data_IF_804506870282
#
_entry.id   IF_804506870282
#
_cell.length_a   1.000
_cell.length_b   1.000
_cell.length_c   1.000
_cell.angle_alpha   90.00
_cell.angle_beta   90.00
_cell.angle_gamma   90.00
#
_symmetry.space_group_name_H-M   'P 1'
#
loop_
_entity.id
_entity.type
_entity.pdbx_description
1 polymer ?
#
# COMPACT_ATOMS: atom_id res chain seq x y z
N UNK A 1 -1.16 1.40 25.55
CA UNK A 1 -0.11 0.52 24.82
C UNK A 1 -0.38 1.20 23.48
N UNK A 2 0.16 1.77 23.01
CA UNK A 2 0.10 2.42 21.65
C UNK A 2 0.21 1.02 20.46
N UNK A 3 -0.67 1.11 19.48
CA UNK A 3 -1.19 0.24 18.46
C UNK A 3 -0.94 1.15 17.26
N UNK A 4 -0.25 0.64 16.20
CA UNK A 4 -0.23 1.41 14.52
C UNK A 4 -0.99 0.50 13.79
N UNK A 5 -1.47 0.94 12.53
CA UNK A 5 -1.89 0.47 11.57
C UNK A 5 -0.98 0.72 10.51
N UNK A 6 -1.04 0.15 9.67
CA UNK A 6 -0.62 -0.08 8.51
C UNK A 6 -1.49 -0.95 6.79
N UNK A 7 -1.29 -0.24 6.08
CA UNK A 7 -2.30 -0.83 5.08
C UNK A 7 -1.13 -1.46 4.25
N UNK A 8 -0.93 -2.91 3.30
CA UNK A 8 0.11 -3.29 2.24
C UNK A 8 -0.45 -4.33 1.40
N UNK A 9 0.08 -4.98 0.19
CA UNK A 9 -0.11 -5.86 -0.65
C UNK A 9 1.17 -6.58 -0.17
N UNK A 10 2.32 -6.33 -0.52
CA UNK A 10 3.96 -7.06 0.00
C UNK A 10 3.48 -7.80 -1.59
N UNK A 11 3.83 -7.00 -2.91
CA UNK A 11 3.26 -8.29 -3.52
C UNK A 11 4.82 -7.95 -4.57
N UNK A 12 5.70 -8.39 -4.43
CA UNK A 12 6.46 -9.19 -3.16
C UNK A 12 7.00 -8.35 -1.98
N UNK A 13 7.39 -8.71 -0.62
CA UNK A 13 7.61 -7.98 0.35
C UNK A 13 9.41 -7.43 -0.57
N UNK A 14 9.14 -6.02 -0.06
CA UNK A 14 10.89 -5.65 -0.43
C UNK A 14 11.20 -4.13 0.37
N UNK A 15 12.55 -3.78 0.41
CA UNK A 15 13.14 -3.02 1.29
C UNK A 15 12.39 -1.92 1.14
N UNK A 16 11.71 -1.37 -0.07
CA UNK A 16 10.82 -0.18 0.66
C UNK A 16 9.67 -0.43 1.55
N UNK A 17 9.27 -1.43 2.12
CA UNK A 17 8.32 -2.34 2.66
C UNK A 17 9.07 -2.08 4.03
N UNK A 18 9.90 -2.43 3.99
CA UNK A 18 10.72 -2.38 5.29
C UNK A 18 11.37 -1.25 5.66
N UNK A 19 11.45 -0.38 5.19
CA UNK A 19 11.84 1.11 5.47
C UNK A 19 10.19 1.82 5.89
N UNK A 20 9.09 1.40 5.03
CA UNK A 20 7.84 1.69 5.70
C UNK A 20 7.64 1.09 7.20
N UNK A 21 8.10 -0.16 7.42
CA UNK A 21 7.65 -0.55 8.76
C UNK A 21 8.87 -0.27 9.91
N UNK A 22 9.72 0.43 9.64
CA UNK A 22 10.77 1.47 10.50
C UNK A 22 10.37 2.50 10.60
N UNK A 23 10.07 3.37 9.62
CA UNK A 23 9.58 5.06 9.86
C UNK A 23 8.18 4.64 10.68
N UNK A 24 7.37 3.57 10.31
CA UNK A 24 5.92 3.70 10.96
C UNK A 24 5.70 3.34 12.78
N UNK A 25 6.50 2.45 12.50
CA UNK A 25 7.40 2.21 14.32
C UNK A 25 7.85 3.15 14.88
N UNK A 26 8.90 4.16 13.69
CA UNK A 26 9.62 5.23 14.71
C UNK A 26 8.68 6.00 15.20
N UNK A 27 7.91 6.58 14.16
CA UNK A 27 7.19 8.26 13.85
C UNK A 27 6.07 7.71 14.97
N UNK A 28 5.17 6.47 15.20
CA UNK A 28 3.98 6.47 15.94
C UNK A 28 4.64 6.23 17.40
N UNK A 29 6.19 5.60 17.12
CA UNK A 29 6.73 5.32 18.65
C UNK A 29 5.63 4.12 19.54
N UNK A 30 4.79 3.09 18.26
CA UNK A 30 3.89 2.25 18.73
C UNK A 30 4.37 0.71 19.43
N UNK A 31 3.56 0.14 20.32
CA UNK A 31 4.43 -1.04 21.15
C UNK A 31 3.76 -2.21 20.01
N UNK A 32 2.59 -2.08 19.28
CA UNK A 32 2.01 -2.62 18.36
C UNK A 32 2.00 -2.43 17.02
N UNK A 33 2.62 -3.17 15.68
CA UNK A 33 2.81 -2.97 14.99
C UNK A 33 1.14 -3.76 13.91
N UNK A 34 0.51 -3.60 13.83
CA UNK A 34 -0.84 -4.34 12.60
C UNK A 34 -1.07 -3.89 11.26
N UNK A 35 -0.09 -4.63 10.52
CA UNK A 35 -0.57 -4.51 8.98
C UNK A 35 -1.76 -5.51 8.63
N UNK A 36 -2.65 -4.48 7.67
CA UNK A 36 -4.42 -4.96 7.25
C UNK A 36 -3.13 -5.47 5.48
N UNK A 37 -3.62 -6.25 5.36
CA UNK A 37 -2.75 -7.26 4.10
C UNK A 37 -3.73 -7.44 3.17
N UNK A 38 -3.85 -7.10 1.81
CA UNK A 38 -4.44 -8.03 0.77
C UNK A 38 -4.37 -9.31 0.59
N UNK A 39 -5.26 -10.65 0.32
CA UNK A 39 -5.11 -11.68 0.24
C UNK A 39 -4.33 -12.46 -0.79
N UNK A 40 -4.84 -13.37 -1.76
CA UNK A 40 -4.26 -13.47 -2.82
C UNK A 40 -4.50 -13.02 -3.74
N UNK A 41 -5.11 -11.98 -3.97
CA UNK A 41 -5.90 -10.68 -4.82
C UNK A 41 -5.47 -9.39 -4.47
N UNK A 42 -4.76 -8.35 -5.22
CA UNK A 42 -4.10 -7.59 -4.46
C UNK A 42 -5.14 -6.35 -5.21
N UNK A 43 -5.10 -5.50 -5.23
CA UNK A 43 -6.04 -3.85 -5.94
C UNK A 43 -6.57 -3.48 -6.83
N UNK A 44 -5.50 -4.33 -8.08
CA UNK A 44 -5.69 -4.04 -9.22
C UNK A 44 -6.09 -5.46 -9.97
N UNK A 45 -6.95 -5.81 -9.23
CA UNK A 45 -7.79 -7.48 -9.31
C UNK A 45 -6.73 -8.62 -9.72
N UNK A 46 -5.24 -8.31 -10.06
CA UNK A 46 -4.26 -9.70 -9.81
C UNK A 46 -3.90 -10.18 -9.13
N UNK A 47 -3.95 -11.71 -9.51
CA UNK A 47 -2.94 -12.66 -8.16
C UNK A 47 -1.87 -11.73 -7.96
N UNK A 48 -1.27 -11.53 -6.60
CA UNK A 48 -0.27 -11.88 -5.55
C UNK A 48 0.82 -12.69 -6.22
N UNK A 49 2.03 -12.48 -6.37
CA UNK A 49 2.72 -13.46 -6.92
C UNK A 49 3.50 -14.25 -6.14
N UNK A 50 3.12 -14.01 -4.82
CA UNK A 50 3.37 -14.84 -3.80
C UNK A 50 1.92 -15.10 -2.51
N UNK A 51 2.05 -16.78 -2.00
CA UNK A 51 0.80 -16.54 -1.48
C UNK A 51 0.29 -15.83 -0.33
N UNK A 52 -0.20 -15.36 0.32
CA UNK A 52 -0.55 -14.90 1.72
C UNK A 52 -0.01 -15.08 2.82
N UNK A 53 0.26 -16.44 3.03
CA UNK A 53 1.04 -17.12 4.43
C UNK A 53 2.01 -16.53 4.68
N UNK A 54 3.02 -16.82 3.26
CA UNK A 54 4.40 -16.43 3.28
C UNK A 54 4.43 -15.16 2.98
N UNK A 55 3.70 -14.13 2.15
CA UNK A 55 3.83 -12.24 2.68
C UNK A 55 3.57 -12.26 4.01
N UNK A 56 2.75 -12.74 4.60
CA UNK A 56 2.33 -12.56 6.10
C UNK A 56 3.60 -12.78 6.85
N UNK A 57 4.62 -13.97 6.23
CA UNK A 57 5.31 -14.73 7.66
C UNK A 57 6.47 -13.52 6.86
N UNK A 58 7.16 -12.87 5.58
CA UNK A 58 7.72 -11.75 5.58
C UNK A 58 7.30 -10.58 6.53
N UNK A 59 6.41 -10.51 6.31
CA UNK A 59 5.94 -8.98 7.64
C UNK A 59 6.46 -9.41 8.64
N UNK A 60 6.10 -10.43 9.11
CA UNK A 60 6.39 -10.53 10.25
C UNK A 60 7.66 -10.81 10.91
N UNK A 61 8.53 -11.59 10.24
CA UNK A 61 9.93 -11.94 10.62
C UNK A 61 10.27 -10.15 10.50
N UNK A 62 9.88 -9.36 9.54
CA UNK A 62 10.53 -8.04 9.75
C UNK A 62 9.96 -7.06 10.60
N UNK A 63 9.29 -7.69 11.40
CA UNK A 63 8.46 -6.18 12.10
C UNK A 63 7.60 -5.71 12.09
N UNK A 64 6.73 -6.47 11.61
CA UNK A 64 5.15 -6.64 11.59
C UNK A 64 4.81 -7.39 12.99
N UNK A 65 4.02 -7.43 14.17
CA UNK A 65 3.33 -7.94 14.78
C UNK A 65 2.27 -8.73 14.73
N UNK A 66 1.55 -8.30 13.84
CA UNK A 66 -0.07 -8.85 13.68
C UNK A 66 -0.40 -8.70 12.03
N UNK A 67 -0.67 -9.73 11.37
CA UNK A 67 -1.15 -9.18 9.89
C UNK A 67 -3.02 -9.77 10.39
N UNK A 68 -3.36 -8.67 9.41
CA UNK A 68 -4.90 -8.82 9.25
C UNK A 68 -4.98 -9.36 7.71
N UNK A 69 -5.96 -10.00 7.66
CA UNK A 69 -6.70 -10.08 5.96
C UNK A 69 -7.33 -9.38 5.90
N UNK A 70 -7.04 -8.32 4.23
CA UNK A 70 -8.15 -7.13 3.97
C UNK A 70 -8.67 -8.40 3.22
N UNK A 71 -10.52 -8.78 3.64
CA UNK A 71 -11.65 -9.36 2.42
C UNK A 71 -11.52 -8.97 1.31
N UNK A 72 -11.55 -10.04 -0.02
CA UNK A 72 -11.03 -9.81 -1.02
C UNK A 72 -11.97 -8.86 -2.10
N UNK A 73 -13.74 -8.87 -1.08
CA UNK A 73 -14.41 -7.88 -1.60
C UNK A 73 -14.19 -6.69 -1.12
N UNK A 74 -12.96 -5.84 -0.84
CA UNK A 74 -12.56 -4.74 -0.52
C UNK A 74 -10.89 -4.62 -1.07
N UNK A 75 -10.15 -6.39 -1.21
CA UNK A 75 -9.12 -5.81 -1.53
C UNK A 75 -8.72 -5.80 -3.22
N UNK A 76 -10.13 -6.13 -3.92
CA UNK A 76 -9.96 -5.73 -5.14
C UNK A 76 -10.49 -4.39 -5.75
N UNK A 77 -10.52 -3.20 -5.26
CA UNK A 77 -11.72 -2.57 -5.24
C UNK A 77 -11.04 -0.97 -5.85
N UNK A 78 -12.14 -0.03 -6.13
CA UNK A 78 -11.86 1.42 -5.92
C UNK A 78 -10.53 1.45 -4.81
N UNK A 79 -9.63 3.02 -4.77
CA UNK A 79 -8.86 3.35 -3.91
C UNK A 79 -9.77 3.61 -2.73
N UNK A 80 -10.86 4.45 -3.08
CA UNK A 80 -11.93 4.47 -1.42
C UNK A 80 -12.58 3.54 -0.93
N UNK A 81 -13.05 2.16 -1.67
CA UNK A 81 -13.34 1.28 -1.36
C UNK A 81 -12.36 0.48 -0.55
N UNK A 82 -11.10 0.08 -0.79
CA UNK A 82 -10.24 -0.69 -0.30
C UNK A 82 -9.73 0.52 0.89
N UNK A 83 -9.60 1.63 0.95
CA UNK A 83 -9.13 2.13 2.34
C UNK A 83 -10.24 2.12 3.20
N UNK A 84 -11.57 2.00 2.91
CA UNK A 84 -12.24 2.47 3.90
C UNK A 84 -12.73 0.84 4.35
N UNK A 85 -12.27 -0.55 3.96
CA UNK A 85 -12.64 -1.97 4.31
C UNK A 85 -11.07 -2.32 5.09
N UNK A 86 -9.83 -1.30 4.61
CA UNK A 86 -8.61 -1.30 5.42
C UNK A 86 -8.63 -1.01 7.08
N UNK A 87 -9.40 0.80 7.00
CA UNK A 87 -9.65 0.94 8.09
C UNK A 87 -10.92 0.93 8.98
N UNK A 88 -11.71 0.04 8.16
CA UNK A 88 -12.95 -0.76 9.08
C UNK A 88 -12.13 -1.95 10.00
N UNK A 89 -11.11 -2.66 9.33
CA UNK A 89 -10.15 -3.78 10.06
C UNK A 89 -9.41 -2.64 11.19
N UNK A 90 -9.26 -1.97 10.79
CA UNK A 90 -8.19 -1.11 11.88
C UNK A 90 -8.68 -0.75 13.05
N UNK A 91 -9.76 0.16 12.86
CA UNK A 91 -11.01 0.78 13.59
C UNK A 91 -11.27 -0.63 14.35
N UNK A 92 -12.12 -1.60 14.53
CA UNK A 92 -11.65 -3.09 15.02
C UNK A 92 -10.74 -3.22 15.83
N UNK A 93 -9.49 -3.57 15.01
CA UNK A 93 -8.33 -4.21 15.65
C UNK A 93 -7.86 -2.72 16.83
N UNK A 94 -8.74 -1.78 17.40
CA UNK A 94 -8.21 -0.59 18.07
C UNK A 94 -7.34 0.17 18.01
N UNK A 95 -6.92 0.29 16.66
CA UNK A 95 -5.39 1.16 16.45
C UNK A 95 -5.55 2.73 16.72
N UNK A 96 -4.44 3.47 17.47
CA UNK A 96 -4.79 4.46 17.62
C UNK A 96 -4.02 5.63 16.53
N UNK A 97 -2.93 4.70 15.97
CA UNK A 97 -2.28 5.56 14.51
C UNK A 97 -2.40 5.14 13.41
N UNK A 98 -2.59 5.43 12.43
CA UNK A 98 -2.10 4.64 11.13
C UNK A 98 -1.12 5.46 10.29
N UNK A 99 -0.01 4.72 9.75
CA UNK A 99 1.18 5.40 8.68
C UNK A 99 0.83 4.73 7.41
N UNK A 100 1.00 5.57 6.53
CA UNK A 100 0.78 5.42 5.08
C UNK A 100 2.31 6.01 4.30
N UNK A 101 2.45 5.17 2.94
CA UNK A 101 3.78 6.21 1.88
C UNK A 101 2.76 7.05 1.04
N UNK A 102 3.00 8.15 1.22
CA UNK A 102 2.71 9.30 0.34
C UNK A 102 3.90 9.56 -0.62
N UNK A 103 3.60 10.17 -1.82
CA UNK A 103 4.71 11.06 -2.95
C UNK A 103 4.91 12.34 -2.36
N UNK A 104 3.72 13.13 -2.06
CA UNK A 104 4.01 14.41 -1.44
C UNK A 104 4.02 15.03 -0.55
N UNK A 105 4.14 13.47 0.79
CA UNK A 105 4.10 13.55 2.22
C UNK A 105 3.99 14.96 2.84
N UNK A 106 2.83 15.60 1.93
CA UNK A 106 2.13 16.99 2.37
C UNK A 106 0.93 16.83 3.58
N UNK A 107 0.50 15.86 4.55
CA UNK A 107 0.04 15.66 5.40
C UNK A 107 -1.84 17.11 5.43
N UNK A 108 -1.10 18.34 5.30
CA UNK A 108 -1.83 19.13 5.67
C UNK A 108 -2.51 19.38 4.49
N UNK A 109 -1.75 19.04 3.04
CA UNK A 109 -2.37 19.48 1.70
C UNK A 109 -3.26 17.97 1.31
N UNK A 110 -2.80 17.02 1.76
CA UNK A 110 -3.86 15.61 1.77
C UNK A 110 -4.95 15.23 2.46
N UNK A 111 -5.50 16.19 3.76
CA UNK A 111 -6.34 16.31 4.31
C UNK A 111 -6.81 17.31 3.81
N UNK A 112 -6.39 18.76 3.49
CA UNK A 112 -7.66 19.71 2.80
C UNK A 112 -8.57 18.86 0.87
N UNK A 113 -7.10 18.08 0.62
CA UNK A 113 -7.95 17.12 -0.47
C UNK A 113 -9.32 16.09 -0.08
N UNK A 114 -8.79 15.55 0.76
CA UNK A 114 -9.51 14.88 1.55
C UNK A 114 -11.10 14.84 1.87
N UNK A 115 -10.85 16.48 2.28
CA UNK A 115 -12.30 17.15 3.18
C UNK A 115 -12.62 18.01 1.93
N UNK A 116 -12.42 18.03 0.59
CA UNK A 116 -12.90 18.92 -0.18
C UNK A 116 -13.95 17.69 -0.92
N UNK A 117 -14.99 18.20 -1.09
CA UNK A 117 -15.96 17.62 -1.92
C UNK A 117 -15.61 17.30 -3.46
N UNK A 118 -15.70 16.24 -4.05
CA UNK A 118 -15.27 16.41 -5.84
C UNK A 118 -16.93 17.08 -6.33
N UNK A 119 -17.07 17.99 -7.04
CA UNK A 119 -18.01 17.74 -7.90
C UNK A 119 -18.41 16.59 -8.57
N UNK A 120 -19.88 16.09 -8.29
CA UNK A 120 -20.68 14.79 -9.36
C UNK A 120 -20.73 15.05 -10.26
N UNK A 121 -20.88 15.89 -11.00
CA UNK A 121 -21.78 16.66 -11.77
C UNK A 121 -20.26 16.90 -13.04
N UNK A 122 -19.24 17.61 -12.56
CA UNK A 122 -18.03 17.19 -13.28
C UNK A 122 -17.49 15.77 -13.67
N UNK A 123 -17.34 14.99 -12.51
CA UNK A 123 -17.18 13.45 -12.72
C UNK A 123 -18.13 12.93 -13.76
N UNK A 124 -19.13 13.23 -13.68
CA UNK A 124 -20.19 12.55 -14.48
C UNK A 124 -19.84 12.90 -16.07
N UNK A 125 -19.97 14.55 -16.55
CA UNK A 125 -19.52 14.77 -17.52
C UNK A 125 -17.84 14.40 -17.91
N UNK A 126 -16.80 14.11 -17.38
CA UNK A 126 -15.62 13.44 -17.64
C UNK A 126 -15.95 11.91 -17.94
N UNK A 127 -17.03 11.40 -17.45
CA UNK A 127 -16.91 9.85 -17.56
C UNK A 127 -17.66 9.48 -18.75
N UNK A 128 -18.63 10.65 -19.51
CA UNK A 128 -19.05 10.96 -20.10
C UNK A 128 -18.76 10.83 -21.81
N UNK A 129 -17.64 11.35 -21.83
CA UNK A 129 -16.44 11.75 -22.67
C UNK A 129 -15.77 10.58 -22.86
N UNK A 130 -15.94 9.49 -22.61
CA UNK A 130 -15.27 7.68 -22.32
C UNK A 130 -14.11 7.82 -21.12
N UNK A 131 -14.07 8.65 -20.39
CA UNK A 131 -13.17 8.44 -19.56
C UNK A 131 -13.67 7.38 -18.10
N UNK A 132 -12.51 6.47 -17.94
CA UNK A 132 -12.64 5.50 -16.59
C UNK A 132 -12.95 6.80 -15.41
N UNK A 133 -13.65 5.72 -14.42
CA UNK A 133 -13.96 6.34 -13.04
C UNK A 133 -12.23 6.54 -12.57
N UNK A 134 -11.20 5.89 -12.58
CA UNK A 134 -9.88 7.01 -12.11
C UNK A 134 -9.33 7.67 -13.36
N UNK A 135 -9.68 7.68 -14.41
CA UNK A 135 -9.34 8.57 -14.93
C UNK A 135 -10.02 9.57 -15.27
N UNK A 136 -11.01 10.23 -15.03
CA UNK A 136 -12.15 11.13 -14.70
C UNK A 136 -11.86 12.16 -12.94
N UNK A 137 -11.82 10.80 -12.09
CA UNK A 137 -11.41 11.11 -10.86
C UNK A 137 -10.40 11.93 -10.78
N UNK A 138 -8.99 11.26 -11.35
CA UNK A 138 -7.91 11.99 -11.63
C UNK A 138 -7.01 13.07 -12.01
N UNK A 139 -8.42 13.56 -13.18
CA UNK A 139 -8.48 14.89 -13.71
C UNK A 139 -8.96 15.83 -12.82
N UNK A 140 -9.87 15.73 -12.19
CA UNK A 140 -10.34 16.54 -11.03
C UNK A 140 -9.83 16.57 -9.62
N UNK A 141 -8.70 15.64 -9.72
CA UNK A 141 -7.80 15.99 -8.22
C UNK A 141 -6.64 15.77 -8.84
N UNK A 142 -6.30 17.08 -9.36
CA UNK A 142 -5.15 17.57 -9.80
C UNK A 142 -3.90 16.32 -10.14
N UNK A 143 -4.00 15.47 -11.03
CA UNK A 143 -2.65 14.47 -11.72
C UNK A 143 -1.51 14.18 -9.98
N UNK A 144 -3.07 13.74 -9.25
CA UNK A 144 -1.94 12.94 -8.57
C UNK A 144 -1.41 12.06 -8.10
N UNK A 145 -0.31 11.85 -7.65
CA UNK A 145 0.51 10.39 -7.82
C UNK A 145 -0.54 9.31 -7.09
N UNK A 146 -0.57 7.57 -7.32
CA UNK A 146 -1.00 6.39 -6.69
C UNK A 146 -1.54 6.67 -5.67
N UNK A 147 -0.15 6.72 -4.61
CA UNK A 147 -0.11 6.49 -3.26
C UNK A 147 -0.65 7.85 -2.55
N UNK A 148 -0.91 9.24 -2.83
CA UNK A 148 -1.67 10.41 -2.79
C UNK A 148 -2.97 10.13 -2.84
N UNK A 149 -3.63 9.40 -3.89
CA UNK A 149 -4.87 8.93 -4.21
C UNK A 149 -5.43 8.30 -2.93
N UNK A 150 -4.67 7.10 -2.05
CA UNK A 150 -4.68 6.01 -1.76
C UNK A 150 -4.64 6.99 -0.11
N UNK A 151 -3.92 7.60 -0.23
CA UNK A 151 -3.44 8.32 0.68
C UNK A 151 -4.86 9.25 1.54
N UNK A 152 -5.76 10.05 0.36
CA UNK A 152 -6.65 11.29 0.62
C UNK A 152 -7.86 10.07 0.58
N UNK A 153 -7.56 8.55 0.62
CA UNK A 153 -8.90 7.65 0.65
C UNK A 153 -9.05 7.06 1.95
N UNK A 154 -7.14 6.82 2.77
CA UNK A 154 -7.91 6.25 4.37
C UNK A 154 -8.23 7.66 5.10
N UNK A 155 -7.71 8.92 4.39
CA UNK A 155 -7.81 10.37 5.66
C UNK A 155 -9.26 10.89 5.49
N UNK A 156 -10.40 10.10 3.89
CA UNK A 156 -11.65 10.61 3.99
C UNK A 156 -11.98 9.01 4.85
N UNK A 157 -11.49 7.97 4.56
CA UNK A 157 -12.20 6.71 5.54
C UNK A 157 -11.76 6.89 7.18
N UNK A 158 -10.62 8.01 7.84
CA UNK A 158 -10.47 8.13 8.79
C UNK A 158 -11.56 9.34 9.88
N UNK A 159 -12.24 10.01 9.10
CA UNK A 159 -13.07 11.85 9.21
C UNK A 159 -13.85 11.34 10.39
N UNK A 160 -14.34 10.24 10.43
CA UNK A 160 -15.34 9.71 11.85
C UNK A 160 -14.57 9.13 13.20
N UNK A 161 -13.10 8.74 13.17
CA UNK A 161 -12.67 8.44 13.95
C UNK A 161 -11.60 9.07 14.84
N UNK A 162 -10.85 8.75 15.85
CA UNK A 162 -10.22 9.50 16.57
C UNK A 162 -8.64 8.78 16.27
N UNK A 163 -9.17 7.73 15.13
CA UNK A 163 -7.17 7.35 14.46
C UNK A 163 -6.54 8.55 14.15
N UNK A 164 -5.22 8.67 14.52
CA UNK A 164 -4.14 9.59 14.15
C UNK A 164 -3.77 8.93 12.45
N UNK A 165 -3.09 10.18 11.79
CA UNK A 165 -2.78 9.61 10.77
C UNK A 165 -1.46 10.45 10.17
N UNK A 166 -0.24 9.24 9.45
CA UNK A 166 1.27 9.41 9.80
C UNK A 166 1.23 9.41 8.19
N UNK A 167 1.88 10.41 7.45
CA UNK A 167 2.69 10.09 6.04
C UNK A 167 3.98 10.00 6.24
N UNK A 168 4.46 9.15 5.38
CA UNK A 168 5.59 8.90 5.52
C UNK A 168 6.04 9.22 3.73
N UNK A 169 7.25 9.56 3.94
CA UNK A 169 8.00 10.11 2.16
C UNK A 169 8.42 9.14 1.30
N UNK A 170 7.99 8.24 0.05
CA UNK A 170 8.09 7.19 -0.23
C UNK A 170 9.50 7.94 -0.86
N UNK A 171 10.37 6.41 -1.18
CA UNK A 171 11.89 6.89 -1.76
C UNK A 171 11.79 6.50 -3.04
N UNK A 172 10.74 6.27 -3.64
CA UNK A 172 10.84 5.76 -5.39
C UNK A 172 9.36 5.78 -5.58
N UNK A 173 9.64 6.31 -7.12
CA UNK A 173 8.61 6.69 -7.99
C UNK A 173 7.91 5.03 -8.48
N UNK A 174 6.16 4.88 -8.55
CA UNK A 174 5.88 3.77 -8.62
C UNK A 174 6.00 3.31 -10.15
N UNK A 175 6.49 4.44 -11.07
CA UNK A 175 6.57 3.51 -12.58
C UNK A 175 8.35 3.56 -12.32
N UNK A 176 9.06 3.56 -11.45
CA UNK A 176 10.66 3.18 -11.94
C UNK A 176 10.70 1.47 -11.76
N UNK A 177 11.36 1.15 -13.36
CA UNK A 177 11.47 0.03 -13.41
C UNK A 177 13.19 -0.38 -13.06
N UNK A 178 14.02 0.52 -12.63
CA UNK A 178 15.52 0.19 -12.14
C UNK A 178 15.01 -0.47 -10.49
N UNK A 179 16.56 -2.02 -10.99
CA UNK A 179 16.34 -2.30 -9.54
C UNK A 179 17.71 -1.89 -8.63
N UNK A 180 16.83 -0.93 -7.72
CA UNK A 180 18.16 -0.28 -7.00
C UNK A 180 17.91 -1.36 -5.74
N UNK A 181 18.73 -0.76 -4.27
CA UNK A 181 18.71 -1.24 -3.29
C UNK A 181 17.29 -1.30 -2.74
N UNK A 182 16.64 -0.16 -2.93
CA UNK A 182 15.12 -0.01 -2.80
C UNK A 182 14.23 -0.09 -4.10
N UNK A 183 14.09 -0.83 -4.97
CA UNK A 183 13.31 -1.02 -6.51
C UNK A 183 11.95 -0.98 -6.23
N UNK A 184 11.28 -0.94 -6.85
CA UNK A 184 9.50 -1.02 -6.71
C UNK A 184 8.79 -2.64 -7.09
N UNK A 185 7.94 -2.76 -6.39
CA UNK A 185 7.11 -3.78 -6.72
C UNK A 185 6.87 -4.05 -8.25
N UNK A 186 6.75 -3.35 -9.34
CA UNK A 186 6.67 -3.13 -10.22
C UNK A 186 8.05 -4.05 -10.96
N UNK A 187 9.14 -3.34 -10.66
CA UNK A 187 10.56 -3.76 -11.06
C UNK A 187 11.11 -5.15 -10.72
N UNK A 188 10.52 -5.39 -9.32
CA UNK A 188 11.29 -6.97 -8.86
C UNK A 188 10.37 -7.73 -9.69
N UNK A 189 9.25 -7.99 -9.89
CA UNK A 189 8.05 -8.78 -10.47
C UNK A 189 8.64 -9.12 -12.08
N UNK A 190 8.83 -7.83 -12.86
CA UNK A 190 9.80 -7.37 -13.87
C UNK A 190 11.24 -8.98 -13.88
N UNK A 191 12.06 -8.37 -13.09
CA UNK A 191 13.38 -9.22 -12.81
C UNK A 191 13.27 -10.75 -12.21
N UNK A 192 12.08 -10.94 -11.96
CA UNK A 192 11.34 -12.08 -11.32
C UNK A 192 11.20 -13.25 -12.75
N UNK A 193 10.42 -12.58 -13.27
CA UNK A 193 9.69 -12.95 -14.81
C UNK A 193 11.52 -13.04 -15.81
N UNK A 194 12.41 -12.07 -15.54
CA UNK A 194 12.96 -11.90 -16.60
C UNK A 194 14.71 -13.06 -15.77
N UNK A 195 14.29 -13.78 -15.20
CA UNK A 195 15.36 -14.24 -14.14
C UNK A 195 16.32 -14.11 -13.41
N UNK A 196 16.13 -12.57 -13.27
CA UNK A 196 17.37 -11.86 -12.57
C UNK A 196 17.48 -12.12 -10.92
N UNK A 197 18.06 -13.41 -10.71
CA UNK A 197 17.99 -13.49 -9.53
C UNK A 197 18.99 -12.23 -8.19
N UNK A 198 20.11 -12.09 -9.10
CA UNK A 198 20.86 -11.29 -8.24
C UNK A 198 20.38 -10.10 -7.48
N UNK A 199 20.33 -9.47 -8.59
CA UNK A 199 19.48 -8.05 -8.57
C UNK A 199 18.05 -8.22 -7.56
N UNK A 200 17.46 -9.18 -7.53
CA UNK A 200 16.22 -9.16 -7.04
C UNK A 200 16.52 -9.50 -5.26
N UNK A 201 17.62 -10.32 -5.46
CA UNK A 201 18.00 -10.50 -3.40
C UNK A 201 18.36 -8.82 -3.21
N UNK A 202 18.91 -8.45 -3.93
CA UNK A 202 19.57 -7.00 -3.41
C UNK A 202 18.54 -5.68 -3.01
N UNK A 203 17.17 -6.07 -3.39
CA UNK A 203 16.24 -5.09 -3.31
C UNK A 203 15.24 -5.89 -2.49
N UNK A 204 15.23 -6.95 -1.72
CA UNK A 204 14.42 -7.56 -1.15
C UNK A 204 14.87 -7.98 0.38
N UNK A 205 15.00 -7.84 1.04
CA UNK A 205 15.22 -8.49 2.60
C UNK A 205 15.19 -9.88 2.83
N UNK A 206 15.57 -10.70 1.87
CA UNK A 206 15.43 -12.06 1.64
C UNK A 206 16.55 -12.67 1.44
N UNK A 207 16.95 -14.15 1.87
CA UNK A 207 17.85 -14.31 1.24
C UNK A 207 18.05 -14.78 -0.05
N UNK A 208 19.32 -15.94 -0.91
CA UNK A 208 19.55 -16.28 -1.97
C UNK A 208 18.50 -17.67 -2.09
N UNK A 209 18.30 -18.49 -1.16
CA UNK A 209 17.75 -19.79 -1.15
C UNK A 209 16.35 -18.92 -0.87
N UNK A 210 15.70 -18.53 0.03
CA UNK A 210 14.46 -17.68 -0.01
C UNK A 210 14.10 -17.17 -1.80
N UNK A 211 14.63 -16.71 -2.48
CA UNK A 211 14.51 -16.58 -3.75
C UNK A 211 14.45 -17.18 -4.65
N UNK A 212 14.97 -18.20 -4.46
CA UNK A 212 15.13 -20.16 -5.43
C UNK A 212 14.28 -20.36 -4.85
N UNK A 213 13.33 -20.81 -3.84
CA UNK A 213 12.27 -20.80 -3.42
C UNK A 213 11.04 -20.36 -3.89
N UNK A 214 11.01 -19.16 -4.11
CA UNK A 214 10.22 -18.56 -4.34
C UNK A 214 9.87 -18.43 -6.17
N UNK A 215 10.97 -18.87 -7.07
CA UNK A 215 11.09 -19.42 -8.34
C UNK A 215 9.83 -20.60 -8.41
N UNK A 216 10.09 -21.48 -7.50
CA UNK A 216 9.53 -22.80 -7.56
C UNK A 216 7.75 -22.70 -7.40
N UNK A 217 7.27 -21.01 -7.22
CA UNK A 217 5.57 -21.10 -7.43
C UNK A 217 5.52 -20.12 -8.73
N UNK A 218 6.27 -20.03 -9.38
CA UNK A 218 6.11 -19.46 -10.77
C UNK A 218 6.50 -20.28 -11.80
N UNK A 219 5.70 -20.95 -12.80
CA UNK A 219 5.89 -21.28 -14.10
C UNK A 219 6.57 -20.81 -15.03
#
# INVERSE_FOLDING_TARGET
MKICGIVTEYNPFHNGHLYHIEQARKLSQCDVLIAVMSGNYVQRGQMAIIDKHTRAHFAVQNGVDIVLELPYIYATQSASKFAKGAIDILKMAKVDTICFGSETNNLIELQEIANTSINIDNLKELMNTGNSFPKAYGLLSSSMASNDILAVSYLKALKDTNIKAISIQRTNNYHDETLTKIASAKAIRKAIYDHEDVSIATAMPITYEQCVFLRQFYP
#
